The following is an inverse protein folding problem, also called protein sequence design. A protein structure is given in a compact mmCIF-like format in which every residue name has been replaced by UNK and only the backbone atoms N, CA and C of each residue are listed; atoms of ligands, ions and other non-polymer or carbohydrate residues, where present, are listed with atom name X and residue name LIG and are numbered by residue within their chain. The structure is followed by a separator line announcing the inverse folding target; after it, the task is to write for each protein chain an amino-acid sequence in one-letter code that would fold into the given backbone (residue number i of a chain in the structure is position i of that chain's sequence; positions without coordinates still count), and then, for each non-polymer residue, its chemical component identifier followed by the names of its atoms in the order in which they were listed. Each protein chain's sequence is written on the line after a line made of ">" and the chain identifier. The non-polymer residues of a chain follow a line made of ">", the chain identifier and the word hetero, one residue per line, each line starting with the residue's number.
data_IF_975076311181
#
_entry.id   IF_975076311181
#
_cell.length_a   1.000
_cell.length_b   1.000
_cell.length_c   1.000
_cell.angle_alpha   90.00
_cell.angle_beta   90.00
_cell.angle_gamma   90.00
#
_symmetry.space_group_name_H-M   'P 1'
#
loop_
_entity.id
_entity.type
_entity.pdbx_description
1 polymer ?
#
# COMPACT_ATOMS: atom_id res chain seq x y z
N UNK A 1 21.65 18.83 -14.05
CA UNK A 1 20.44 18.51 -13.69
C UNK A 1 20.25 17.55 -12.59
N UNK A 2 19.51 18.58 -11.44
CA UNK A 2 19.44 17.55 -10.36
C UNK A 2 18.56 16.14 -10.58
N UNK A 3 19.42 15.19 -10.01
CA UNK A 3 18.39 13.81 -9.69
C UNK A 3 17.46 14.28 -9.07
N UNK A 4 16.65 13.56 -9.44
CA UNK A 4 15.14 13.40 -8.33
C UNK A 4 15.26 12.20 -7.59
N UNK A 5 15.34 12.01 -6.65
CA UNK A 5 15.54 11.06 -5.45
C UNK A 5 14.59 10.08 -5.74
N UNK A 6 14.52 8.55 -5.66
CA UNK A 6 13.92 7.52 -5.77
C UNK A 6 14.11 7.07 -3.94
N UNK A 7 12.93 7.09 -3.29
CA UNK A 7 12.84 6.44 -2.24
C UNK A 7 12.34 5.18 -2.05
N UNK A 8 12.61 4.40 -1.43
CA UNK A 8 12.33 2.82 -1.01
C UNK A 8 12.19 2.55 0.25
N UNK A 9 11.51 1.70 0.72
CA UNK A 9 11.83 1.08 2.05
C UNK A 9 12.91 0.00 2.20
N UNK A 10 13.54 -0.38 3.30
CA UNK A 10 14.64 -1.48 3.11
C UNK A 10 14.24 -2.91 2.19
N UNK A 11 15.08 -3.23 1.71
CA UNK A 11 14.32 -4.94 1.13
C UNK A 11 13.67 -4.58 0.06
N UNK A 12 13.29 -3.06 -0.37
CA UNK A 12 12.35 -3.16 -1.82
C UNK A 12 12.59 -4.14 -2.90
N UNK A 13 14.12 -3.80 -2.99
CA UNK A 13 14.74 -4.92 -4.74
C UNK A 13 14.68 -6.02 -4.52
N UNK A 14 15.31 -7.00 -2.95
CA UNK A 14 15.07 -8.45 -2.53
C UNK A 14 13.39 -8.73 -3.11
N UNK A 15 12.29 -8.01 -2.67
CA UNK A 15 10.84 -8.48 -2.25
C UNK A 15 10.31 -7.97 -4.15
N UNK A 16 10.74 -7.02 -5.17
CA UNK A 16 10.58 -6.99 -6.68
C UNK A 16 11.17 -8.35 -6.78
N UNK A 17 12.46 -8.62 -6.85
CA UNK A 17 13.03 -9.81 -7.36
C UNK A 17 11.78 -11.12 -6.85
N UNK A 18 11.92 -11.14 -5.66
CA UNK A 18 10.98 -12.59 -5.34
C UNK A 18 9.86 -12.75 -5.69
N UNK A 19 8.83 -11.44 -5.67
CA UNK A 19 7.65 -11.23 -6.47
C UNK A 19 7.36 -11.01 -8.10
N UNK A 20 7.94 -10.24 -8.23
CA UNK A 20 7.97 -9.72 -9.53
C UNK A 20 9.05 -10.42 -11.04
N UNK A 21 9.95 -11.25 -10.08
CA UNK A 21 10.99 -11.96 -11.60
C UNK A 21 10.57 -13.15 -11.13
N UNK A 22 11.01 -14.15 -9.90
CA UNK A 22 10.72 -15.15 -9.47
C UNK A 22 9.44 -15.96 -9.46
N UNK A 23 8.33 -15.39 -8.94
CA UNK A 23 6.88 -15.93 -8.95
C UNK A 23 6.01 -14.71 -9.85
N UNK A 24 6.74 -13.91 -10.27
CA UNK A 24 5.53 -13.78 -11.62
C UNK A 24 5.20 -14.36 -12.42
N UNK A 25 5.72 -15.85 -12.99
CA UNK A 25 4.81 -16.75 -14.14
C UNK A 25 3.69 -17.35 -13.15
N UNK A 26 3.93 -17.33 -12.43
CA UNK A 26 2.87 -18.22 -11.39
C UNK A 26 1.58 -17.35 -10.87
N UNK A 27 1.98 -15.68 -10.22
CA UNK A 27 1.39 -15.16 -9.66
C UNK A 27 0.48 -14.11 -11.02
N UNK A 28 0.74 -13.91 -12.11
CA UNK A 28 0.43 -13.66 -13.47
C UNK A 28 -0.48 -14.55 -13.72
N UNK A 29 -0.39 -16.01 -13.86
CA UNK A 29 -1.63 -16.46 -13.69
C UNK A 29 -2.97 -16.65 -13.00
N UNK A 30 -2.71 -16.27 -11.67
CA UNK A 30 -3.70 -16.32 -10.55
C UNK A 30 -4.22 -15.04 -10.50
N UNK A 31 -3.49 -14.00 -11.04
CA UNK A 31 -4.21 -12.53 -11.09
C UNK A 31 -4.80 -12.85 -12.71
N UNK A 32 -4.85 -13.43 -13.48
CA UNK A 32 -5.80 -13.23 -14.87
C UNK A 32 -7.02 -13.84 -13.90
N UNK A 33 -6.86 -15.13 -13.24
CA UNK A 33 -8.32 -15.49 -12.96
C UNK A 33 -8.77 -14.51 -11.97
N UNK A 34 -8.19 -14.03 -10.60
CA UNK A 34 -8.49 -12.89 -9.76
C UNK A 34 -9.26 -11.80 -10.12
N UNK A 35 -8.79 -11.52 -11.20
CA UNK A 35 -9.16 -10.34 -11.60
C UNK A 35 -10.00 -10.59 -12.90
N UNK A 36 -10.37 -11.49 -13.17
CA UNK A 36 -10.82 -11.93 -14.40
C UNK A 36 -10.78 -11.14 -16.21
N UNK A 37 -9.11 -11.24 -15.80
CA UNK A 37 -8.73 -10.44 -17.05
C UNK A 37 -8.83 -11.05 -18.97
N UNK A 38 -9.54 -12.53 -18.06
CA UNK A 38 -9.94 -13.57 -19.45
C UNK A 38 -11.10 -13.38 -19.71
N UNK A 39 -12.01 -12.44 -19.88
CA UNK A 39 -13.12 -12.52 -19.75
C UNK A 39 -13.66 -11.26 -20.86
N UNK A 40 -14.62 -11.21 -21.55
CA UNK A 40 -14.83 -10.29 -22.21
C UNK A 40 -15.42 -9.03 -21.78
N UNK A 41 -14.89 -7.72 -22.47
CA UNK A 41 -15.06 -6.66 -21.83
C UNK A 41 -16.86 -6.02 -22.07
N UNK A 42 -17.44 -6.80 -21.16
CA UNK A 42 -18.95 -6.46 -21.62
C UNK A 42 -19.54 -6.49 -19.80
N UNK A 43 -20.77 -6.07 -19.65
CA UNK A 43 -21.96 -6.25 -18.33
C UNK A 43 -21.81 -8.19 -18.33
N UNK A 44 -21.15 -8.98 -18.44
CA UNK A 44 -21.35 -10.36 -18.33
C UNK A 44 -19.90 -10.73 -18.03
N UNK A 45 -18.96 -9.89 -18.04
CA UNK A 45 -17.63 -10.59 -18.34
C UNK A 45 -16.93 -9.89 -17.42
N UNK A 46 -16.03 -8.71 -17.78
CA UNK A 46 -14.94 -8.11 -17.01
C UNK A 46 -15.41 -6.90 -17.13
N UNK A 47 -16.07 -5.59 -16.22
CA UNK A 47 -16.21 -4.35 -16.16
C UNK A 47 -14.96 -3.39 -15.59
N UNK A 48 -14.53 -3.95 -14.60
CA UNK A 48 -13.28 -3.28 -13.89
C UNK A 48 -12.52 -4.18 -13.01
N UNK A 49 -10.99 -3.88 -12.89
CA UNK A 49 -10.11 -4.43 -12.62
C UNK A 49 -9.80 -3.96 -10.66
N UNK A 50 -10.87 -2.73 -10.39
CA UNK A 50 -11.44 -2.15 -9.36
C UNK A 50 -9.94 -0.60 -9.15
N UNK A 51 -9.52 -0.14 -10.46
CA UNK A 51 -8.58 0.84 -10.65
C UNK A 51 -9.55 1.67 -11.58
N UNK A 52 -10.69 1.71 -11.32
CA UNK A 52 -11.06 2.50 -12.64
C UNK A 52 -12.21 1.84 -13.50
N UNK A 53 -13.30 2.49 -14.03
CA UNK A 53 -14.02 2.16 -15.27
C UNK A 53 -12.73 2.33 -16.03
N UNK A 54 -13.24 0.98 -17.49
CA UNK A 54 -12.14 0.74 -18.52
C UNK A 54 -13.33 1.89 -19.57
N UNK A 55 -12.29 2.63 -20.46
CA UNK A 55 -12.97 3.35 -21.53
C UNK A 55 -13.33 2.13 -22.46
N UNK A 56 -14.70 2.33 -22.96
CA UNK A 56 -14.99 1.53 -24.08
C UNK A 56 -14.35 2.03 -25.27
N UNK A 57 -13.28 1.10 -26.08
CA UNK A 57 -12.79 1.00 -27.38
C UNK A 57 -10.92 1.05 -27.13
N UNK A 58 -10.27 1.08 -26.31
CA UNK A 58 -9.17 0.29 -26.14
C UNK A 58 -8.34 -1.19 -25.79
N UNK A 59 -9.90 -1.66 -25.25
CA UNK A 59 -9.68 -2.78 -24.50
C UNK A 59 -8.57 -2.97 -23.28
N UNK A 60 -8.01 -2.10 -23.02
CA UNK A 60 -6.94 -1.50 -21.68
C UNK A 60 -7.55 -0.86 -20.61
N UNK A 61 -6.58 -1.15 -19.25
CA UNK A 61 -7.03 0.11 -18.41
C UNK A 61 -6.51 1.00 -18.91
N UNK A 62 -6.72 2.27 -17.80
CA UNK A 62 -6.17 3.49 -17.91
C UNK A 62 -4.57 3.51 -17.92
N UNK A 63 -4.09 2.35 -17.72
CA UNK A 63 -2.33 2.48 -18.06
C UNK A 63 -2.48 1.84 -19.23
N UNK A 64 -1.69 3.17 -19.96
CA UNK A 64 -1.19 3.29 -21.40
C UNK A 64 -0.04 2.06 -21.85
N UNK A 65 -0.23 0.94 -22.84
CA UNK A 65 0.19 0.11 -23.42
C UNK A 65 1.55 0.61 -23.33
N UNK A 66 2.64 -0.21 -22.99
CA UNK A 66 4.33 0.35 -22.51
C UNK A 66 4.89 -0.61 -22.34
N UNK A 67 6.29 -0.39 -22.40
CA UNK A 67 7.35 -1.68 -21.22
C UNK A 67 7.08 -1.20 -20.06
N UNK A 68 6.95 -2.50 -19.51
CA UNK A 68 7.55 -2.12 -18.10
C UNK A 68 9.09 -2.22 -17.57
N UNK A 69 9.65 -1.32 -16.93
CA UNK A 69 11.00 -1.67 -16.22
C UNK A 69 10.84 -1.21 -14.90
N UNK A 70 12.14 -1.80 -14.12
CA UNK A 70 12.34 -0.74 -12.87
C UNK A 70 13.68 0.45 -12.88
N UNK A 71 13.14 1.10 -12.29
CA UNK A 71 14.39 2.36 -12.19
C UNK A 71 14.74 1.67 -10.72
N UNK A 72 16.06 1.14 -9.91
CA UNK A 72 16.06 0.87 -8.91
C UNK A 72 16.17 2.20 -7.78
N UNK A 73 15.65 2.23 -6.40
CA UNK A 73 15.65 3.41 -5.54
C UNK A 73 16.56 3.71 -5.61
N UNK A 74 17.05 5.01 -5.19
CA UNK A 74 18.27 6.11 -5.41
C UNK A 74 18.88 6.08 -3.80
N UNK A 75 18.34 5.60 -3.06
CA UNK A 75 17.86 6.02 -1.37
C UNK A 75 16.95 5.06 -0.69
N UNK A 76 17.66 4.12 0.30
CA UNK A 76 16.70 3.31 0.62
C UNK A 76 16.25 3.83 2.13
N UNK A 77 15.28 3.96 2.82
CA UNK A 77 14.41 4.06 4.36
C UNK A 77 14.83 3.12 5.35
N UNK A 78 16.17 3.24 5.78
CA UNK A 78 16.30 1.82 7.34
C UNK A 78 15.59 1.95 8.19
N UNK A 79 15.11 2.93 8.60
CA UNK A 79 14.46 2.94 10.26
C UNK A 79 13.55 3.55 10.17
N UNK A 80 12.54 3.45 10.94
CA UNK A 80 11.52 4.11 11.53
C UNK A 80 12.21 5.56 12.23
N UNK A 81 11.59 6.56 11.90
CA UNK A 81 11.95 7.80 12.43
C UNK A 81 12.98 8.63 11.66
N UNK A 82 13.77 7.69 10.38
CA UNK A 82 14.20 8.51 9.51
C UNK A 82 13.12 9.84 9.41
N UNK A 83 14.41 11.21 8.63
CA UNK A 83 13.41 11.95 8.31
C UNK A 83 14.55 12.34 7.16
N UNK A 84 13.97 13.00 6.05
CA UNK A 84 14.63 13.94 4.69
C UNK A 84 13.68 14.88 4.00
N UNK A 85 14.07 15.37 3.21
CA UNK A 85 13.88 17.21 3.53
C UNK A 85 14.43 16.95 1.80
N UNK A 86 13.03 17.23 0.43
CA UNK A 86 13.09 17.02 -0.45
C UNK A 86 12.50 18.30 -1.68
N UNK A 87 13.28 19.53 -1.86
CA UNK A 87 12.65 20.25 -2.48
C UNK A 87 12.18 21.06 -1.48
N UNK A 88 12.50 21.64 -0.39
CA UNK A 88 11.78 21.91 1.23
C UNK A 88 11.02 21.35 1.71
N UNK A 89 10.50 19.92 1.19
CA UNK A 89 9.47 19.32 2.21
C UNK A 89 9.63 18.57 2.58
N UNK A 90 9.45 18.31 4.03
CA UNK A 90 10.17 17.12 5.03
C UNK A 90 9.38 16.25 4.91
N UNK A 91 9.90 15.35 5.39
CA UNK A 91 9.10 13.98 5.09
C UNK A 91 9.92 12.77 6.14
N UNK A 92 8.71 12.50 6.99
CA UNK A 92 9.18 11.39 8.44
C UNK A 92 8.85 10.06 7.85
N UNK A 93 9.85 8.94 8.35
CA UNK A 93 9.22 8.14 8.08
C UNK A 93 8.89 6.84 8.77
N UNK A 94 7.83 5.72 8.53
CA UNK A 94 7.79 4.57 9.68
C UNK A 94 8.08 3.54 8.66
N UNK A 95 8.64 2.60 8.96
CA UNK A 95 9.01 1.55 8.43
C UNK A 95 7.81 0.48 8.71
N UNK A 96 6.96 -0.12 7.59
CA UNK A 96 5.73 -1.52 8.48
C UNK A 96 6.02 -2.50 7.23
N UNK A 97 7.58 -3.63 7.63
CA UNK A 97 7.33 -4.53 6.28
C UNK A 97 6.65 -5.57 7.00
N UNK A 98 5.72 -6.41 6.30
CA UNK A 98 4.93 -7.72 6.22
C UNK A 98 3.44 -6.83 6.44
N UNK A 99 3.35 -5.88 6.18
CA UNK A 99 1.70 -5.34 5.92
C UNK A 99 0.94 -5.47 4.94
N UNK A 100 0.74 -4.56 4.15
CA UNK A 100 0.25 -4.75 2.99
C UNK A 100 1.07 -5.59 1.74
N UNK A 101 2.39 -4.83 1.79
CA UNK A 101 3.55 -5.58 1.10
C UNK A 101 4.57 -5.78 1.99
N UNK A 102 5.71 -7.24 1.92
CA UNK A 102 6.75 -7.39 2.31
C UNK A 102 7.50 -6.36 2.50
N UNK A 103 8.08 -5.17 1.77
CA UNK A 103 8.31 -3.96 1.74
C UNK A 103 7.46 -2.91 1.86
N UNK A 104 7.30 -2.16 3.10
CA UNK A 104 6.17 -1.42 2.84
C UNK A 104 6.73 -0.03 4.05
N UNK A 105 5.89 1.30 3.91
CA UNK A 105 6.15 2.60 4.37
C UNK A 105 5.17 3.12 4.92
N UNK A 106 5.39 3.99 6.20
CA UNK A 106 4.22 5.53 5.83
C UNK A 106 4.90 6.65 5.89
N UNK A 107 4.46 7.65 5.67
CA UNK A 107 5.43 8.63 5.21
C UNK A 107 4.34 10.14 5.91
N UNK A 108 5.15 10.61 6.56
CA UNK A 108 4.59 11.31 7.74
C UNK A 108 4.86 12.89 7.24
N UNK A 109 4.11 13.84 6.31
CA UNK A 109 4.42 15.34 6.20
C UNK A 109 4.42 16.51 6.77
N UNK A 110 5.31 16.61 8.18
CA UNK A 110 4.52 17.67 8.99
C UNK A 110 4.90 18.77 8.90
N UNK A 111 5.04 19.48 7.97
CA UNK A 111 4.62 21.00 7.46
C UNK A 111 3.42 20.62 6.92
N UNK A 112 3.16 19.92 6.83
CA UNK A 112 1.51 19.43 5.57
C UNK A 112 0.39 19.11 6.76
N UNK A 113 0.97 18.46 8.03
CA UNK A 113 0.41 17.93 8.97
C UNK A 113 -0.89 16.39 8.26
N UNK A 114 0.29 15.88 7.00
CA UNK A 114 -0.60 14.80 6.38
C UNK A 114 0.34 13.97 7.19
N UNK A 115 -0.63 12.70 7.35
CA UNK A 115 0.08 11.08 7.38
C UNK A 115 -0.39 10.80 5.95
N UNK A 116 -0.11 10.03 5.14
CA UNK A 116 -0.03 9.06 4.47
C UNK A 116 0.57 7.46 4.52
N UNK A 117 -1.08 6.78 4.66
CA UNK A 117 -0.35 5.08 5.62
C UNK A 117 -0.58 4.22 4.04
N UNK A 118 0.06 4.46 2.89
CA UNK A 118 -0.22 3.71 1.53
C UNK A 118 -1.35 2.98 1.76
N UNK A 119 -1.46 1.33 1.90
CA UNK A 119 -2.73 0.85 2.02
C UNK A 119 -2.90 0.24 3.35
N UNK A 120 -1.81 0.86 4.37
CA UNK A 120 -2.08 -0.02 5.54
C UNK A 120 -3.31 0.23 5.86
N UNK A 121 -4.16 1.10 5.68
CA UNK A 121 -5.07 2.05 6.59
C UNK A 121 -6.37 2.52 5.33
N UNK A 122 -6.67 1.76 4.93
CA UNK A 122 -8.20 1.90 3.73
C UNK A 122 -9.24 2.54 4.52
N UNK A 123 -10.19 2.62 3.41
CA UNK A 123 -11.45 2.59 4.30
C UNK A 123 -12.68 1.41 4.22
N UNK A 124 -11.63 0.58 4.08
CA UNK A 124 -12.38 -1.06 3.51
C UNK A 124 -10.73 -2.27 4.59
N UNK A 125 -11.25 -3.44 5.34
CA UNK A 125 -10.28 -4.09 5.62
C UNK A 125 -9.41 -5.03 4.40
N UNK A 126 -8.66 -4.71 4.47
CA UNK A 126 -7.54 -5.05 3.46
C UNK A 126 -7.88 -6.91 3.59
N UNK A 127 -7.40 -7.75 2.36
CA UNK A 127 -7.23 -8.92 2.64
C UNK A 127 -5.50 -9.47 3.41
N UNK A 128 -5.62 -10.14 3.81
CA UNK A 128 -4.57 -11.00 4.65
C UNK A 128 -3.82 -11.78 3.97
N UNK A 129 -4.37 -12.85 3.50
CA UNK A 129 -4.55 -13.96 2.04
C UNK A 129 -4.37 -13.48 0.54
N UNK A 130 -3.35 -12.96 -0.27
CA UNK A 130 -3.68 -12.82 -1.57
C UNK A 130 -3.23 -13.98 -2.05
N UNK A 131 -4.79 -14.22 -2.69
CA UNK A 131 -5.02 -15.44 -3.82
C UNK A 131 -4.02 -15.80 -4.86
N UNK A 132 -3.42 -14.26 -5.56
CA UNK A 132 -2.51 -14.79 -6.64
C UNK A 132 -1.32 -14.98 -6.10
N UNK A 133 -1.27 -14.97 -4.78
CA UNK A 133 -0.16 -15.97 -4.32
C UNK A 133 0.89 -15.05 -4.20
N UNK A 134 1.02 -13.86 -3.62
CA UNK A 134 1.65 -12.93 -2.85
C UNK A 134 2.01 -13.36 -1.57
N UNK A 135 3.15 -13.16 -0.45
CA UNK A 135 3.17 -13.57 0.67
C UNK A 135 2.09 -13.12 1.68
N UNK A 136 1.85 -13.85 2.81
CA UNK A 136 0.83 -13.66 3.24
C UNK A 136 1.19 -12.50 4.56
N UNK A 137 -0.18 -11.97 4.52
CA UNK A 137 0.47 -10.38 5.71
C UNK A 137 0.20 -10.52 6.85
N UNK A 138 1.20 -10.46 7.80
CA UNK A 138 1.50 -10.40 9.07
C UNK A 138 0.58 -8.95 10.04
N UNK A 139 -0.98 -10.03 10.50
CA UNK A 139 -1.97 -9.19 10.76
C UNK A 139 -1.10 -8.72 12.07
N UNK A 140 -0.57 -9.22 12.89
CA UNK A 140 -0.49 -8.66 13.91
C UNK A 140 0.44 -7.47 13.84
N UNK A 141 1.81 -7.86 13.62
CA UNK A 141 2.69 -6.81 12.85
C UNK A 141 2.03 -5.54 12.08
N UNK A 142 0.95 -5.99 11.66
CA UNK A 142 0.41 -4.51 10.87
C UNK A 142 -0.66 -4.13 12.19
N UNK A 143 -1.58 -4.10 12.89
CA UNK A 143 -2.12 -4.14 13.67
C UNK A 143 -1.31 -3.15 14.69
N UNK A 144 0.26 -3.47 15.05
CA UNK A 144 1.20 -2.96 16.01
C UNK A 144 1.63 -1.64 15.02
N UNK A 145 2.38 -1.79 13.92
CA UNK A 145 2.51 -0.64 13.08
C UNK A 145 1.36 0.60 12.87
N UNK A 146 0.17 -0.01 12.79
CA UNK A 146 -0.82 1.32 13.15
C UNK A 146 -0.55 1.72 14.13
N UNK A 147 -0.83 1.04 15.43
CA UNK A 147 -0.69 1.52 16.54
C UNK A 147 0.29 2.37 16.95
N UNK A 148 1.43 1.86 16.79
CA UNK A 148 2.69 3.04 16.50
C UNK A 148 2.38 4.13 15.40
N UNK A 149 1.84 4.43 14.37
CA UNK A 149 1.49 5.57 13.80
C UNK A 149 0.60 6.24 14.53
N UNK A 150 -0.07 5.71 15.16
CA UNK A 150 -1.07 6.71 16.30
C UNK A 150 -0.58 7.59 17.18
N UNK A 151 0.86 6.51 17.53
CA UNK A 151 2.12 7.33 18.76
C UNK A 151 3.07 8.16 18.17
N UNK A 152 3.37 7.98 17.14
CA UNK A 152 4.42 8.98 16.50
C UNK A 152 3.68 10.17 15.74
N UNK A 153 2.67 10.19 14.78
CA UNK A 153 1.95 11.07 14.28
C UNK A 153 0.49 11.56 14.71
N UNK A 154 -0.42 10.69 15.04
CA UNK A 154 -1.50 11.09 15.52
C UNK A 154 -1.84 12.15 16.02
N UNK A 155 -0.89 13.23 17.14
CA UNK A 155 -1.33 14.17 17.62
C UNK A 155 -0.87 15.21 16.54
N UNK A 156 -0.15 15.19 15.88
CA UNK A 156 -0.11 15.80 14.71
C UNK A 156 -0.42 16.15 13.01
N UNK A 157 -1.30 15.12 13.19
CA UNK A 157 -1.93 14.69 11.86
C UNK A 157 -2.96 15.51 11.91
N UNK A 158 -3.89 16.41 10.62
CA UNK A 158 -4.81 16.79 10.13
C UNK A 158 -5.38 16.12 9.30
N UNK A 159 -4.56 15.78 8.32
CA UNK A 159 -5.47 15.21 7.28
C UNK A 159 -4.71 13.75 7.29
N UNK A 160 -5.59 12.73 6.29
CA UNK A 160 -5.03 11.31 6.51
C UNK A 160 -5.35 10.61 4.90
N UNK A 161 -4.36 10.81 4.48
CA UNK A 161 -4.23 9.65 2.82
C UNK A 161 -3.76 8.49 2.88
N UNK A 162 -4.79 7.82 2.25
CA UNK A 162 -4.23 6.03 1.93
C UNK A 162 -5.01 5.84 0.30
N UNK A 163 -4.18 5.07 -0.15
CA UNK A 163 -4.65 4.49 -0.97
C UNK A 163 -5.92 3.83 -1.59
N UNK A 164 -6.39 4.44 -2.68
CA UNK A 164 -8.09 3.17 -2.70
C UNK A 164 -8.93 3.48 -2.41
N UNK A 165 -8.40 5.11 -1.40
CA UNK A 165 -9.61 6.24 -0.97
C UNK A 165 -10.11 7.53 -0.70
N UNK A 166 -10.29 7.64 -0.43
CA UNK A 166 -10.55 9.49 -0.46
C UNK A 166 -9.91 9.48 0.72
N UNK A 167 -9.22 10.84 0.58
CA UNK A 167 -8.44 11.41 1.45
C UNK A 167 -9.92 12.06 2.98
N UNK A 168 -9.39 12.13 4.30
CA UNK A 168 -10.18 12.47 5.50
C UNK A 168 -9.43 13.56 5.66
N UNK A 169 -10.54 14.38 6.28
CA UNK A 169 -9.91 15.76 6.49
C UNK A 169 -10.69 16.27 8.23
N UNK A 170 -9.75 16.46 9.03
CA UNK A 170 -10.27 16.65 9.87
C UNK A 170 -10.01 15.69 11.30
N UNK A 171 -9.55 15.63 12.41
CA UNK A 171 -8.17 14.73 13.23
C UNK A 171 -9.71 14.27 13.66
N UNK A 172 -10.92 14.08 14.13
CA UNK A 172 -11.79 13.27 14.56
C UNK A 172 -12.58 12.21 13.82
N UNK A 173 -12.81 12.88 12.38
CA UNK A 173 -13.07 11.95 11.63
C UNK A 173 -11.77 10.89 10.58
N UNK A 174 -10.62 10.98 10.81
CA UNK A 174 -9.55 10.16 10.18
C UNK A 174 -9.58 9.37 11.45
N UNK A 175 -9.00 9.50 12.39
CA UNK A 175 -9.22 8.64 13.86
C UNK A 175 -10.13 7.74 13.94
N UNK A 176 -11.22 7.73 13.69
CA UNK A 176 -12.42 6.58 13.23
C UNK A 176 -11.89 5.65 12.63
N UNK A 177 -11.14 5.58 11.76
CA UNK A 177 -10.50 4.66 11.14
C UNK A 177 -9.92 3.77 11.88
N UNK A 178 -8.84 4.32 12.61
CA UNK A 178 -7.73 3.83 12.66
C UNK A 178 -8.23 2.46 14.16
N UNK A 179 -8.65 3.02 15.10
CA UNK A 179 -9.41 1.86 16.08
C UNK A 179 -10.01 0.49 15.36
N UNK A 180 -10.68 0.78 14.08
CA UNK A 180 -11.20 0.11 13.72
C UNK A 180 -10.62 -1.10 12.82
N UNK A 181 -9.09 -0.65 12.12
CA UNK A 181 -8.53 -1.40 11.58
C UNK A 181 -7.96 -2.32 12.35
N UNK A 182 -6.97 -1.40 13.74
CA UNK A 182 -6.48 -2.01 14.35
C UNK A 182 -7.00 -2.87 15.09
N UNK A 183 -8.50 -2.79 15.75
CA UNK A 183 -9.17 -3.80 16.45
C UNK A 183 -9.99 -5.02 15.05
N UNK A 184 -9.57 -4.92 13.99
CA UNK A 184 -10.15 -6.15 13.06
C UNK A 184 -8.68 -6.56 13.13
N UNK A 185 -7.80 -6.35 12.70
CA UNK A 185 -6.70 -6.95 12.82
C UNK A 185 -6.38 -7.90 13.84
N UNK A 186 -6.41 -7.21 14.98
CA UNK A 186 -6.29 -7.85 16.54
C UNK A 186 -6.84 -9.15 16.55
N UNK A 187 -8.52 -8.98 16.32
CA UNK A 187 -9.25 -9.91 16.28
C UNK A 187 -8.53 -10.72 15.60
N UNK A 188 -8.27 -10.57 14.23
CA UNK A 188 -7.74 -12.15 13.34
C UNK A 188 -6.75 -12.68 14.17
N UNK A 189 -5.60 -12.05 15.10
CA UNK A 189 -4.97 -12.67 15.66
C UNK A 189 -4.84 -12.79 16.17
N UNK A 190 -6.08 -12.96 17.42
CA UNK A 190 -6.47 -13.68 18.26
C UNK A 190 -7.51 -14.63 18.63
N UNK A 191 -7.87 -15.48 17.50
CA UNK A 191 -8.57 -16.67 17.27
C UNK A 191 -7.50 -17.24 17.52
N UNK A 192 -7.86 -18.26 18.48
CA UNK A 192 -7.16 -20.00 18.96
C UNK A 192 -7.56 -20.71 17.61
N UNK A 193 -6.53 -21.25 16.96
CA UNK A 193 -6.49 -22.25 15.96
C UNK A 193 -6.95 -23.55 16.67
N UNK A 194 -8.63 -23.42 16.28
CA UNK A 194 -9.29 -24.60 16.76
C UNK A 194 -9.25 -25.73 15.79
#
# INVERSE_FOLDING_TARGET
>A
MRLVPILAPRGFMDQIASENVIAFPAWARRAAYQFALGLPLDAKGFVTSGDGPRYSGSGNTISAAGTTSLIPPTHEITHTGEVITIDGVRLEFQLTPGTEAPAEMNIFLPDLQTLCLAENAGGTLHNLLPLRGAEVRDAKAWAEYLTESLRLYGSRTEYLVTQHYWPRWAMTASWTMFPRNVTRTNTFTTRPSG
#
